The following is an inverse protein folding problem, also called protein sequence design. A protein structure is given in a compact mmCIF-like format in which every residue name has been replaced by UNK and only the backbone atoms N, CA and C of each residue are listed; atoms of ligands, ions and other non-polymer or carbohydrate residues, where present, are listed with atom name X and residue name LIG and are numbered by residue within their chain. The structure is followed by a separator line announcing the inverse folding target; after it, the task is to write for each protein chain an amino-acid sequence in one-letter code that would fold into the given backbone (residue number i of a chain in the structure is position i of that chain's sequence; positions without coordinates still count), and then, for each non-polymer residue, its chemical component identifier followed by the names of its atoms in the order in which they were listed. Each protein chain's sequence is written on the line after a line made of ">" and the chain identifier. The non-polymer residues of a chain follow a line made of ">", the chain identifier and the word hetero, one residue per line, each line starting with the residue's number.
data_IF_728832764020
#
_entry.id   IF_728832764020
#
_cell.length_a   1.000
_cell.length_b   1.000
_cell.length_c   1.000
_cell.angle_alpha   90.00
_cell.angle_beta   90.00
_cell.angle_gamma   90.00
#
_symmetry.space_group_name_H-M   'P 1'
#
loop_
_entity.id
_entity.type
_entity.pdbx_description
1 polymer ?
#
# COMPACT_ATOMS: atom_id res chain seq x y z
N UNK A 1 -64.60 11.16 -20.90
CA UNK A 1 -64.23 9.46 -20.10
C UNK A 1 -62.80 9.51 -20.58
N UNK A 2 -61.87 9.67 -19.95
CA UNK A 2 -60.63 9.03 -19.96
C UNK A 2 -60.22 8.73 -18.55
N UNK A 3 -60.05 7.95 -17.88
CA UNK A 3 -58.83 7.87 -16.86
C UNK A 3 -57.95 7.72 -16.94
N UNK A 4 -57.13 8.86 -16.23
CA UNK A 4 -55.72 8.93 -16.23
C UNK A 4 -55.23 7.99 -14.89
N UNK A 5 -54.72 6.77 -15.12
CA UNK A 5 -54.52 6.07 -13.93
C UNK A 5 -52.73 7.00 -13.55
N UNK A 6 -53.24 7.81 -12.42
CA UNK A 6 -51.79 8.23 -11.76
C UNK A 6 -51.12 6.20 -11.37
N UNK A 7 -50.04 6.42 -12.26
CA UNK A 7 -48.89 5.52 -11.74
C UNK A 7 -48.65 5.94 -10.57
N UNK A 8 -48.54 6.15 -9.38
CA UNK A 8 -47.06 6.30 -7.99
C UNK A 8 -46.75 5.32 -8.47
N UNK A 9 -45.42 5.48 -8.88
CA UNK A 9 -44.58 4.90 -9.10
C UNK A 9 -43.72 5.06 -7.71
N UNK A 10 -43.55 4.07 -7.07
CA UNK A 10 -42.98 4.19 -5.78
C UNK A 10 -41.49 4.47 -5.74
N UNK A 11 -40.93 5.32 -5.98
CA UNK A 11 -39.75 5.38 -5.90
C UNK A 11 -39.35 6.34 -4.68
N UNK A 12 -39.16 5.14 -3.63
CA UNK A 12 -38.44 5.93 -2.18
C UNK A 12 -38.20 4.96 -1.24
N UNK A 13 -37.42 3.74 -1.19
CA UNK A 13 -36.90 2.60 -0.39
C UNK A 13 -35.67 2.09 -0.68
N UNK A 14 -34.78 2.84 -1.27
CA UNK A 14 -33.70 2.12 -1.20
C UNK A 14 -32.53 2.99 -0.76
N UNK A 15 -32.70 3.51 0.16
CA UNK A 15 -31.93 4.41 0.72
C UNK A 15 -31.10 4.00 2.54
N UNK A 16 -30.26 2.29 1.97
CA UNK A 16 -29.52 1.94 2.60
C UNK A 16 -28.39 2.99 1.94
N UNK A 17 -28.18 3.88 3.34
CA UNK A 17 -27.07 4.76 3.38
C UNK A 17 -26.27 5.19 3.10
N UNK A 18 -25.84 5.58 1.34
CA UNK A 18 -24.30 6.13 1.10
C UNK A 18 -23.83 7.33 1.98
N UNK A 19 -23.07 7.10 2.43
CA UNK A 19 -22.28 7.97 3.17
C UNK A 19 -22.57 9.13 2.24
N UNK A 20 -22.47 10.77 3.16
CA UNK A 20 -23.24 12.02 2.57
C UNK A 20 -21.97 12.54 1.49
N UNK A 21 -20.85 11.85 1.39
CA UNK A 21 -19.79 12.19 0.28
C UNK A 21 -20.00 11.32 -1.05
N UNK A 22 -20.36 10.23 -0.70
CA UNK A 22 -20.41 9.32 -1.92
C UNK A 22 -21.92 9.79 -2.84
N UNK A 23 -22.73 10.32 -2.23
CA UNK A 23 -24.04 10.97 -2.85
C UNK A 23 -24.01 12.31 -3.72
N UNK A 24 -22.53 12.80 -3.70
CA UNK A 24 -22.81 13.97 -4.26
C UNK A 24 -21.74 13.88 -6.02
N UNK A 25 -22.26 14.45 -6.75
CA UNK A 25 -21.88 13.97 -8.30
C UNK A 25 -19.95 13.98 -8.44
N UNK A 26 -19.82 12.71 -9.18
CA UNK A 26 -18.39 12.70 -9.27
C UNK A 26 -17.37 13.63 -9.44
N UNK A 27 -17.58 14.45 -10.44
CA UNK A 27 -16.86 15.79 -11.09
C UNK A 27 -16.52 16.60 -9.48
N UNK A 28 -17.47 16.51 -8.94
CA UNK A 28 -17.42 17.57 -7.28
C UNK A 28 -16.24 16.58 -6.40
N UNK A 29 -16.46 15.06 -6.75
CA UNK A 29 -15.44 14.73 -5.82
C UNK A 29 -13.94 14.25 -6.31
N UNK A 30 -13.87 14.54 -7.73
CA UNK A 30 -13.00 14.61 -8.43
C UNK A 30 -12.55 16.40 -7.91
N UNK A 31 -12.78 17.46 -8.19
CA UNK A 31 -12.54 18.29 -7.25
C UNK A 31 -12.21 18.57 -6.02
N UNK A 32 -13.09 18.11 -5.53
CA UNK A 32 -12.69 17.34 -3.54
C UNK A 32 -10.91 17.11 -3.60
N UNK A 33 -10.92 16.16 -4.37
CA UNK A 33 -10.13 14.80 -4.44
C UNK A 33 -8.46 15.90 -5.19
N UNK A 34 -8.61 16.37 -5.90
CA UNK A 34 -7.49 17.57 -6.36
C UNK A 34 -7.39 18.54 -5.36
N UNK A 35 -8.02 19.28 -4.72
CA UNK A 35 -7.42 19.86 -3.53
C UNK A 35 -6.90 19.08 -2.12
N UNK A 36 -7.53 18.49 -2.03
CA UNK A 36 -6.81 17.36 -0.95
C UNK A 36 -6.28 16.77 -1.02
N UNK A 37 -5.42 16.09 -1.82
CA UNK A 37 -3.98 15.21 -2.04
C UNK A 37 -3.01 16.55 -2.42
N UNK A 38 -1.86 16.15 -2.15
CA UNK A 38 -0.83 16.74 -2.04
C UNK A 38 -0.73 17.67 -3.87
N UNK A 39 -0.42 18.78 -3.36
CA UNK A 39 -0.27 19.36 -4.75
C UNK A 39 1.38 18.54 -5.62
N UNK A 40 1.48 18.30 -6.54
CA UNK A 40 2.44 17.79 -6.98
C UNK A 40 2.13 16.48 -7.41
N UNK A 41 2.87 16.24 -8.47
CA UNK A 41 2.69 14.51 -9.18
C UNK A 41 3.44 13.50 -8.33
N UNK A 42 4.90 14.13 -7.52
CA UNK A 42 5.50 12.95 -6.61
C UNK A 42 5.12 12.89 -5.31
N UNK A 43 4.92 11.66 -4.76
CA UNK A 43 5.28 11.28 -3.23
C UNK A 43 6.11 11.03 -2.68
N UNK A 44 7.31 11.73 -2.12
CA UNK A 44 8.35 11.16 -1.42
C UNK A 44 7.94 10.15 -0.16
N UNK A 45 8.81 9.06 -0.11
CA UNK A 45 7.71 8.35 0.87
C UNK A 45 9.22 7.70 1.99
N UNK A 46 10.04 7.93 3.05
CA UNK A 46 10.99 7.34 3.74
C UNK A 46 10.65 5.99 4.29
N UNK A 47 11.80 5.04 3.45
CA UNK A 47 11.99 3.87 4.30
C UNK A 47 12.74 3.46 5.12
N UNK A 48 12.01 2.98 6.42
CA UNK A 48 12.96 2.79 7.57
C UNK A 48 12.63 1.92 8.45
N UNK A 49 13.87 0.85 8.78
CA UNK A 49 13.56 -0.24 9.75
C UNK A 49 11.91 -1.11 9.67
N UNK A 50 11.38 -0.25 10.33
CA UNK A 50 10.47 -0.57 10.95
C UNK A 50 9.26 0.12 10.45
N UNK A 51 9.23 1.07 9.49
CA UNK A 51 8.22 1.58 9.32
C UNK A 51 8.19 2.51 7.49
N UNK A 52 7.18 2.89 7.10
CA UNK A 52 7.26 4.08 6.09
C UNK A 52 6.92 5.52 6.46
N UNK A 53 7.55 6.16 6.21
CA UNK A 53 7.32 7.69 6.58
C UNK A 53 6.94 8.60 5.26
N UNK A 54 6.07 9.43 5.34
CA UNK A 54 5.70 10.87 4.43
C UNK A 54 6.95 11.59 4.45
N UNK A 55 7.78 11.97 3.87
CA UNK A 55 8.54 13.06 3.65
C UNK A 55 8.11 14.41 2.50
N UNK A 56 6.69 13.95 1.46
CA UNK A 56 6.42 15.22 1.49
C UNK A 56 5.74 16.89 2.55
N UNK A 57 6.26 17.78 1.89
CA UNK A 57 6.39 18.59 2.85
C UNK A 57 4.60 19.16 2.90
N UNK A 58 3.67 18.64 2.12
CA UNK A 58 2.57 19.08 1.99
C UNK A 58 1.71 17.76 2.40
N UNK A 59 1.76 18.33 4.38
CA UNK A 59 0.54 17.44 4.93
C UNK A 59 -0.55 17.24 4.29
N UNK A 60 -1.22 15.76 4.22
CA UNK A 60 -2.15 15.47 3.77
C UNK A 60 -3.07 15.74 4.80
N UNK A 61 -3.93 16.55 5.21
CA UNK A 61 -4.86 16.47 5.98
C UNK A 61 -5.70 15.73 6.63
N UNK A 62 -5.56 15.65 8.21
CA UNK A 62 -6.01 14.21 9.01
C UNK A 62 -7.10 14.04 8.39
N UNK A 63 -8.20 15.49 8.55
CA UNK A 63 -9.96 15.38 8.12
C UNK A 63 -9.95 14.35 6.81
N UNK A 64 -8.83 14.44 5.87
CA UNK A 64 -9.01 13.41 4.59
C UNK A 64 -8.66 11.97 5.23
N UNK A 65 -7.80 11.76 5.79
CA UNK A 65 -7.79 10.37 6.30
C UNK A 65 -8.79 9.64 7.16
N UNK A 66 -9.61 10.92 7.90
CA UNK A 66 -11.17 10.51 8.12
C UNK A 66 -12.23 10.08 7.41
N UNK A 67 -12.35 10.47 6.48
CA UNK A 67 -13.19 10.40 5.40
C UNK A 67 -12.26 9.61 4.25
N UNK A 68 -11.37 9.39 4.33
CA UNK A 68 -11.25 8.36 3.28
C UNK A 68 -11.34 6.76 4.18
N UNK A 69 -11.85 6.55 5.21
CA UNK A 69 -12.25 5.70 5.79
C UNK A 69 -13.57 4.86 4.93
N UNK A 70 -14.37 5.58 4.38
CA UNK A 70 -15.52 5.62 3.70
C UNK A 70 -15.55 5.16 2.33
N UNK A 71 -13.95 6.06 1.58
CA UNK A 71 -13.84 5.93 0.36
C UNK A 71 -12.86 5.46 -0.19
N UNK A 72 -11.70 4.52 0.54
CA UNK A 72 -11.06 3.63 0.64
C UNK A 72 -10.87 3.26 -0.70
N UNK A 73 -11.85 3.01 -1.65
CA UNK A 73 -11.54 2.59 -2.99
C UNK A 73 -11.94 3.16 -4.08
N UNK A 74 -12.55 4.53 -3.99
CA UNK A 74 -12.55 5.39 -5.26
C UNK A 74 -11.12 6.75 -5.14
N UNK A 75 -10.88 6.97 -3.67
CA UNK A 75 -10.14 7.74 -3.36
C UNK A 75 -8.53 7.27 -3.40
N UNK A 76 -8.66 5.61 -3.67
CA UNK A 76 -7.10 4.83 -3.48
C UNK A 76 -6.96 4.82 -5.45
N UNK A 77 -8.17 4.71 -5.57
CA UNK A 77 -8.10 4.46 -6.97
C UNK A 77 -7.22 6.29 -7.75
N UNK A 78 -7.92 7.19 -7.57
CA UNK A 78 -7.82 8.46 -7.48
C UNK A 78 -6.15 8.49 -7.05
N UNK A 79 -5.95 8.75 -5.78
CA UNK A 79 -4.58 8.70 -5.50
C UNK A 79 -3.52 7.68 -5.93
N UNK A 80 -3.41 6.45 -6.34
CA UNK A 80 -2.29 5.41 -6.98
C UNK A 80 -2.60 5.98 -8.68
N UNK A 81 -3.58 6.08 -8.99
CA UNK A 81 -3.51 6.44 -10.71
C UNK A 81 -2.61 7.79 -10.93
N UNK A 82 -2.99 8.57 -10.44
CA UNK A 82 -2.51 9.73 -10.42
C UNK A 82 -1.01 10.47 -9.97
N UNK A 83 -0.50 9.62 -8.80
CA UNK A 83 0.75 10.30 -8.70
C UNK A 83 1.77 8.98 -8.55
N UNK A 84 3.23 9.92 -9.02
CA UNK A 84 4.59 9.19 -8.73
C UNK A 84 4.70 8.71 -7.16
N UNK A 85 5.56 7.32 -6.70
CA UNK A 85 5.64 7.42 -5.51
C UNK A 85 7.05 6.90 -5.44
N UNK A 86 7.84 7.66 -5.02
CA UNK A 86 8.94 7.39 -4.53
C UNK A 86 9.63 7.21 -3.22
N UNK A 87 10.06 5.58 -2.95
CA UNK A 87 10.62 5.21 -1.39
C UNK A 87 11.72 5.57 -2.07
N UNK A 88 12.52 6.08 -0.51
CA UNK A 88 13.68 6.43 -0.79
C UNK A 88 14.55 5.84 0.45
N UNK A 89 15.70 5.78 0.84
CA UNK A 89 15.73 5.29 1.96
C UNK A 89 17.47 4.22 1.71
N UNK A 90 17.96 3.30 3.26
CA UNK A 90 18.55 2.33 3.03
C UNK A 90 18.06 0.77 1.92
N UNK A 91 18.94 0.65 0.94
CA UNK A 91 18.68 -0.56 0.26
C UNK A 91 17.81 -1.68 0.60
N UNK A 92 18.09 -2.50 1.99
CA UNK A 92 17.09 -3.17 2.52
C UNK A 92 16.22 -2.81 2.94
N UNK A 93 15.72 -1.26 3.62
CA UNK A 93 14.43 -1.00 3.96
C UNK A 93 13.43 -0.83 2.95
N UNK A 94 13.94 -0.54 1.47
CA UNK A 94 13.48 -0.37 0.65
C UNK A 94 12.71 -1.49 0.10
N UNK A 95 13.93 -2.52 0.08
CA UNK A 95 13.65 -3.94 -0.68
C UNK A 95 12.37 -4.94 0.43
N UNK A 96 12.40 -4.63 1.28
CA UNK A 96 11.73 -4.51 2.50
C UNK A 96 9.90 -3.93 2.53
N UNK A 97 9.96 -2.80 2.22
CA UNK A 97 8.60 -2.34 2.16
C UNK A 97 7.72 -2.03 0.71
N UNK A 98 9.08 -2.35 -0.88
CA UNK A 98 8.12 -2.27 -2.34
C UNK A 98 7.23 -2.99 -2.53
N UNK A 99 7.22 -4.33 -2.06
CA UNK A 99 6.43 -5.26 -2.23
C UNK A 99 5.15 -4.82 -1.83
N UNK A 100 5.12 -4.28 -0.72
CA UNK A 100 3.59 -4.12 0.18
C UNK A 100 2.99 -2.87 -0.44
N UNK A 101 3.68 -1.71 -0.99
CA UNK A 101 3.43 -0.62 -1.73
C UNK A 101 3.26 -1.05 -3.13
N UNK A 102 3.59 -2.08 -3.79
CA UNK A 102 3.45 -2.58 -5.21
C UNK A 102 1.99 -2.80 -4.92
N UNK A 103 1.52 -4.11 -4.46
CA UNK A 103 0.66 -4.65 -4.51
C UNK A 103 -0.55 -3.90 -3.98
N UNK A 104 -0.48 -3.24 -2.60
CA UNK A 104 -2.06 -1.85 -2.41
C UNK A 104 -1.64 -1.20 -4.01
N UNK A 105 -0.61 -0.82 -4.63
CA UNK A 105 -1.19 -0.19 -6.08
C UNK A 105 -1.74 -0.79 -6.93
N UNK A 106 -1.52 -1.98 -6.98
CA UNK A 106 -2.01 -3.28 -7.99
C UNK A 106 -3.40 -3.34 -7.84
N UNK A 107 -4.14 -3.56 -6.47
CA UNK A 107 -5.26 -3.07 -5.37
C UNK A 107 -6.12 -2.15 -5.88
N UNK A 108 -5.79 -1.25 -6.43
CA UNK A 108 -6.45 0.08 -6.65
C UNK A 108 -6.29 0.63 -7.89
N UNK A 109 -5.25 0.44 -8.46
CA UNK A 109 -4.82 0.67 -9.72
C UNK A 109 -5.39 -0.14 -11.06
N UNK A 110 -6.19 0.12 -12.27
CA UNK A 110 -6.50 -0.50 -13.11
C UNK A 110 -5.63 -1.12 -14.48
N UNK A 111 -4.55 0.31 -14.14
CA UNK A 111 -3.20 -0.05 -15.42
C UNK A 111 -2.21 -0.39 -14.80
N UNK A 112 -1.43 -0.83 -15.21
CA UNK A 112 0.06 -2.28 -15.16
C UNK A 112 0.87 -1.27 -14.42
N UNK A 113 0.95 -1.53 -13.20
CA UNK A 113 2.00 -0.60 -12.05
C UNK A 113 3.71 -0.90 -12.59
N UNK A 114 4.22 -0.21 -12.82
CA UNK A 114 6.08 0.21 -13.35
C UNK A 114 6.62 -0.27 -11.53
N UNK A 115 7.93 -0.28 -12.03
CA UNK A 115 9.03 -0.64 -10.57
C UNK A 115 10.05 0.01 -11.18
N UNK A 116 10.43 1.14 -11.00
CA UNK A 116 12.24 1.41 -11.36
C UNK A 116 12.84 1.55 -10.20
N UNK A 117 14.03 1.15 -9.82
CA UNK A 117 14.73 0.88 -9.25
C UNK A 117 16.11 1.95 -9.58
N UNK A 118 16.94 2.60 -8.64
CA UNK A 118 17.81 3.31 -8.98
C UNK A 118 18.35 3.47 -7.61
N UNK A 119 19.98 3.08 -7.85
CA UNK A 119 20.86 3.20 -6.71
C UNK A 119 21.92 4.47 -6.75
N UNK A 120 22.57 4.95 -5.71
CA UNK A 120 23.55 5.79 -5.77
C UNK A 120 24.91 5.20 -6.07
N UNK A 121 24.75 3.91 -6.23
CA UNK A 121 26.35 3.66 -6.48
C UNK A 121 26.40 2.07 -5.86
N UNK A 122 27.64 0.85 -5.87
CA UNK A 122 27.65 -0.03 -5.78
C UNK A 122 28.06 0.12 -4.03
N UNK A 123 28.64 0.83 -3.64
CA UNK A 123 29.34 1.26 -2.67
C UNK A 123 28.02 1.60 -1.82
N UNK A 124 26.87 2.46 -2.18
CA UNK A 124 25.70 2.83 -1.12
C UNK A 124 24.80 2.09 -0.71
N UNK A 125 25.12 2.33 0.34
CA UNK A 125 23.73 1.79 1.43
C UNK A 125 22.27 2.95 0.59
N UNK A 126 21.99 3.43 0.00
CA UNK A 126 20.81 4.02 0.10
C UNK A 126 20.40 3.98 -1.60
N UNK A 127 19.13 3.98 -1.42
CA UNK A 127 18.73 4.05 -3.26
C UNK A 127 17.39 4.85 -2.68
N UNK A 128 16.68 4.51 -4.16
CA UNK A 128 15.26 4.76 -4.38
C UNK A 128 14.50 4.02 -4.99
N UNK A 129 13.27 3.67 -5.33
CA UNK A 129 12.33 3.01 -5.61
C UNK A 129 11.14 4.09 -6.41
N UNK A 130 10.80 4.22 -7.44
CA UNK A 130 9.81 4.32 -7.88
C UNK A 130 8.67 3.72 -8.18
N UNK A 131 7.49 3.81 -8.16
CA UNK A 131 6.58 3.08 -8.69
C UNK A 131 5.61 4.19 -9.05
N UNK A 132 4.70 3.27 -10.28
CA UNK A 132 3.67 4.35 -10.91
C UNK A 132 2.44 3.26 -11.68
N UNK A 133 1.43 3.71 -11.71
CA UNK A 133 0.51 3.12 -12.67
C UNK A 133 0.66 3.50 -14.12
N UNK A 134 0.20 3.06 -14.96
CA UNK A 134 0.29 3.38 -16.48
C UNK A 134 1.70 3.79 -17.17
N UNK A 135 1.55 4.14 -18.53
CA UNK A 135 2.89 4.83 -19.18
C UNK A 135 3.21 6.51 -18.93
N UNK A 136 2.22 7.39 -18.54
CA UNK A 136 2.22 8.84 -18.61
C UNK A 136 3.25 9.47 -17.81
N UNK A 137 3.82 8.53 -17.20
CA UNK A 137 4.87 9.25 -15.93
C UNK A 137 6.07 8.44 -15.74
N UNK A 138 6.38 7.56 -17.37
CA UNK A 138 7.80 6.91 -17.49
C UNK A 138 9.11 8.24 -17.80
N UNK A 139 8.22 9.45 -18.51
CA UNK A 139 8.95 10.53 -18.92
C UNK A 139 9.43 11.26 -18.06
N UNK A 140 8.36 10.84 -16.63
CA UNK A 140 9.21 12.24 -15.64
C UNK A 140 10.33 11.08 -14.64
N UNK A 141 10.17 10.06 -15.13
CA UNK A 141 11.48 9.10 -14.55
C UNK A 141 12.64 9.27 -15.44
N UNK A 142 12.67 9.02 -17.08
CA UNK A 142 13.45 9.55 -17.84
C UNK A 142 14.07 10.69 -17.89
N UNK A 143 13.57 11.71 -17.50
CA UNK A 143 14.30 12.90 -17.02
C UNK A 143 14.96 13.11 -15.55
N UNK A 144 15.53 11.75 -14.78
CA UNK A 144 15.89 11.35 -13.44
C UNK A 144 17.68 11.38 -14.26
N UNK A 145 18.19 12.34 -13.86
CA UNK A 145 19.54 12.40 -14.16
C UNK A 145 20.21 12.03 -12.43
N UNK A 146 19.71 11.36 -11.66
CA UNK A 146 20.38 11.18 -10.75
C UNK A 146 20.06 9.31 -10.02
N UNK A 147 21.11 8.60 -9.72
CA UNK A 147 20.94 7.18 -9.49
C UNK A 147 21.46 6.29 -10.85
N UNK A 148 22.20 5.12 -10.41
CA UNK A 148 22.08 4.09 -11.24
C UNK A 148 21.00 3.32 -11.84
N UNK A 149 20.19 2.62 -12.71
CA UNK A 149 19.21 2.35 -12.67
C UNK A 149 19.72 0.78 -12.61
N UNK A 150 18.85 0.36 -12.16
CA UNK A 150 19.19 -1.25 -11.50
C UNK A 150 18.16 -2.09 -11.12
N UNK A 151 17.93 -3.31 -11.62
CA UNK A 151 16.77 -4.28 -11.69
C UNK A 151 16.96 -4.57 -10.03
N UNK A 152 15.84 -4.49 -9.54
CA UNK A 152 15.68 -5.43 -8.11
C UNK A 152 16.43 -6.51 -7.80
N UNK A 153 16.41 -7.63 -8.70
CA UNK A 153 17.36 -8.54 -8.99
C UNK A 153 18.53 -8.64 -8.20
N UNK A 154 19.21 -7.37 -8.92
CA UNK A 154 20.85 -7.02 -8.81
C UNK A 154 20.73 -6.53 -7.29
N UNK A 155 19.34 -5.60 -6.83
CA UNK A 155 19.76 -4.97 -5.41
C UNK A 155 19.66 -5.80 -4.49
N UNK A 156 19.18 -6.84 -4.69
CA UNK A 156 18.56 -7.95 -3.48
C UNK A 156 20.43 -8.64 -3.43
N UNK A 157 20.61 -8.77 -4.86
CA UNK A 157 22.25 -10.00 -4.37
C UNK A 157 23.20 -8.75 -4.41
N UNK A 158 23.44 -7.62 -4.20
CA UNK A 158 24.20 -6.22 -3.77
C UNK A 158 23.78 -6.92 -2.16
N UNK A 159 22.56 -6.77 -1.69
CA UNK A 159 22.17 -6.40 -0.22
C UNK A 159 22.50 -7.65 0.48
N UNK A 160 22.64 -9.02 -0.23
CA UNK A 160 22.88 -10.47 0.18
C UNK A 160 22.04 -10.48 0.61
N UNK A 161 20.74 -10.19 -0.24
CA UNK A 161 19.10 -11.11 0.18
C UNK A 161 19.03 -12.14 -0.83
N UNK A 162 19.98 -13.53 -0.07
CA UNK A 162 19.74 -14.54 -0.81
C UNK A 162 17.99 -14.74 -0.05
N UNK A 163 16.84 -15.10 -0.33
CA UNK A 163 15.53 -14.87 -0.13
C UNK A 163 15.72 -16.43 0.43
N UNK A 164 16.54 -16.95 1.92
CA UNK A 164 16.71 -17.74 2.56
C UNK A 164 15.96 -18.02 4.18
N UNK A 165 15.14 -18.44 3.90
CA UNK A 165 14.56 -19.36 5.19
C UNK A 165 13.58 -18.56 6.20
N UNK A 166 13.29 -17.50 6.19
CA UNK A 166 12.93 -16.99 7.41
C UNK A 166 11.40 -17.08 7.77
N UNK A 167 10.67 -17.55 6.74
CA UNK A 167 9.11 -18.24 6.59
C UNK A 167 9.21 -20.21 7.06
N UNK A 168 10.70 -20.57 6.87
CA UNK A 168 10.73 -21.99 7.42
C UNK A 168 11.43 -22.25 9.05
N UNK A 169 12.31 -21.13 9.46
CA UNK A 169 12.50 -21.02 10.44
C UNK A 169 11.46 -20.42 11.74
N UNK A 170 10.74 -19.69 11.36
CA UNK A 170 9.38 -19.19 12.05
C UNK A 170 8.72 -20.18 12.60
N UNK A 171 8.48 -21.35 11.43
CA UNK A 171 7.40 -22.60 11.36
C UNK A 171 7.91 -23.63 12.34
N UNK A 172 9.33 -23.72 12.06
CA UNK A 172 10.20 -24.75 13.26
C UNK A 172 9.96 -24.71 14.30
N UNK A 173 10.35 -23.09 14.53
CA UNK A 173 9.82 -22.67 15.90
C UNK A 173 8.83 -22.79 16.75
N UNK A 174 7.84 -22.54 15.92
CA UNK A 174 6.33 -22.68 16.59
C UNK A 174 5.70 -24.35 16.94
N UNK A 175 6.69 -24.99 15.88
CA UNK A 175 6.21 -26.86 16.52
C UNK A 175 7.22 -26.67 17.56
N UNK A 176 8.50 -26.66 17.37
CA UNK A 176 9.15 -27.06 18.53
C UNK A 176 8.67 -26.15 19.72
N UNK A 177 7.98 -24.94 19.97
CA UNK A 177 7.68 -24.84 21.01
C UNK A 177 6.30 -25.13 21.44
N UNK A 178 5.22 -25.73 20.69
CA UNK A 178 3.83 -26.46 20.39
C UNK A 178 4.60 -28.17 21.12
N UNK A 179 5.51 -28.41 20.77
CA UNK A 179 5.77 -29.80 21.27
C UNK A 179 6.40 -29.58 22.80
N UNK A 180 7.38 -28.92 23.37
CA UNK A 180 7.47 -28.10 24.44
C UNK A 180 6.21 -28.07 25.78
N UNK A 181 5.08 -27.38 25.41
CA UNK A 181 3.71 -27.10 25.87
C UNK A 181 3.56 -28.56 25.91
N UNK A 182 3.26 -29.49 25.17
CA UNK A 182 2.44 -30.85 25.06
C UNK A 182 3.14 -31.78 25.90
N UNK A 183 4.49 -31.36 25.94
CA UNK A 183 5.48 -32.93 27.13
C UNK A 183 4.90 -31.71 28.35
N UNK A 184 5.17 -30.75 28.63
CA UNK A 184 4.89 -29.89 29.91
C UNK A 184 3.05 -29.93 30.73
N UNK A 185 2.18 -30.09 29.64
CA UNK A 185 0.79 -30.48 30.10
C UNK A 185 0.90 -32.10 30.35
N UNK A 186 1.60 -33.24 29.58
CA UNK A 186 1.52 -34.52 29.67
C UNK A 186 1.98 -34.49 31.13
N UNK A 187 3.10 -34.07 31.64
CA UNK A 187 3.87 -34.14 32.99
C UNK A 187 3.28 -33.30 33.93
N UNK A 188 2.55 -32.51 33.65
CA UNK A 188 1.51 -32.36 34.92
C UNK A 188 0.45 -32.67 34.72
N UNK A 189 -0.19 -33.68 33.96
CA UNK A 189 -1.27 -34.64 33.64
C UNK A 189 -0.86 -35.44 34.69
N UNK A 190 0.21 -36.40 34.58
CA UNK A 190 0.88 -37.59 35.06
C UNK A 190 0.88 -37.19 36.79
N UNK A 191 1.50 -35.83 37.41
CA UNK A 191 1.64 -35.32 38.42
C UNK A 191 0.45 -35.60 39.31
N UNK A 192 -0.59 -34.60 38.87
CA UNK A 192 -1.76 -34.51 38.88
C UNK A 192 -2.51 -35.84 39.42
N UNK A 193 -2.62 -36.78 38.16
CA UNK A 193 -3.38 -38.22 38.26
C UNK A 193 -2.56 -39.09 39.01
N UNK A 194 -1.03 -38.70 39.79
CA UNK A 194 -0.76 -39.89 40.79
C UNK A 194 -0.85 -39.37 42.53
N UNK A 195 -1.84 -38.66 42.70
CA UNK A 195 -2.29 -38.41 43.87
C UNK A 195 -3.74 -38.82 43.76
#
# INVERSE_FOLDING_TARGET
>A
MRRFISRESTQRTESASRPPFLALPYDVRFLIYQNAFPAGKQIYIQASPDAIHSITTSSVPISLLSTCHSMDREAGEYLYNNYLFNLVGRKQDCLKHYETLQKTMEKYTRAHVHVDAFSNGDHSKTMAIALHAGEGKVEMLKRRERGLKKTIRQLREEVGEHRVHGRRDSLILRGLAFMMWASLIGLLAWVLGAY
#
